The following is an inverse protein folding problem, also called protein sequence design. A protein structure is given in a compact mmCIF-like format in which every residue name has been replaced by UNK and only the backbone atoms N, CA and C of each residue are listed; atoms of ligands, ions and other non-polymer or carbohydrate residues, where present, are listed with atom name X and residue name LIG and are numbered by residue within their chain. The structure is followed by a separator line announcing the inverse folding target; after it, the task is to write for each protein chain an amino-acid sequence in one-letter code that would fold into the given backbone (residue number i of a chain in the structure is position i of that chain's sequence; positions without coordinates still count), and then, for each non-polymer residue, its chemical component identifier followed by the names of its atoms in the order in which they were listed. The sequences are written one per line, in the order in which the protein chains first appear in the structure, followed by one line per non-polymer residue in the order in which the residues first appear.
data_IF_375037404893
#
_entry.id   IF_375037404893
#
_cell.length_a   1.000
_cell.length_b   1.000
_cell.length_c   1.000
_cell.angle_alpha   90.00
_cell.angle_beta   90.00
_cell.angle_gamma   90.00
#
_symmetry.space_group_name_H-M   'P 1'
#
loop_
_entity.id
_entity.type
_entity.pdbx_description
1 polymer ?
#
# COMPACT_ATOMS: atom_id res chain seq x y z
N UNK A 1 -35.49 -0.70 27.66
CA UNK A 1 -35.43 -0.98 27.24
C UNK A 1 -34.36 0.12 26.16
N UNK A 2 -33.45 0.57 26.54
CA UNK A 2 -32.17 1.54 26.12
C UNK A 2 -32.50 1.95 24.39
N UNK A 3 -33.11 2.90 23.75
CA UNK A 3 -33.68 3.01 22.02
C UNK A 3 -31.65 3.46 21.41
N UNK A 4 -30.26 3.31 22.37
CA UNK A 4 -29.11 3.37 21.61
C UNK A 4 -28.78 1.79 21.08
N UNK A 5 -29.12 1.18 19.93
CA UNK A 5 -29.01 0.52 19.10
C UNK A 5 -27.50 0.86 18.43
N UNK A 6 -26.45 -0.05 18.96
CA UNK A 6 -24.80 0.30 18.34
C UNK A 6 -25.15 0.27 17.06
N UNK A 7 -24.73 1.89 16.09
CA UNK A 7 -24.14 1.64 14.56
C UNK A 7 -23.29 0.51 14.81
N UNK A 8 -23.50 -0.14 13.70
CA UNK A 8 -22.45 -1.15 13.26
C UNK A 8 -20.95 -0.32 13.19
N UNK A 9 -19.98 -0.69 13.74
CA UNK A 9 -18.69 -0.04 13.67
C UNK A 9 -18.44 -0.27 12.53
N UNK A 10 -18.52 1.00 11.36
CA UNK A 10 -17.99 1.11 10.02
C UNK A 10 -16.27 0.34 9.91
N UNK A 11 -15.51 -0.60 9.16
CA UNK A 11 -14.58 -1.16 9.53
C UNK A 11 -14.77 -0.27 8.25
N UNK A 12 -13.22 -0.42 8.19
CA UNK A 12 -12.35 0.03 6.77
C UNK A 12 -10.90 -0.06 6.71
N UNK A 13 -10.06 -0.63 5.54
CA UNK A 13 -8.81 -0.99 5.85
C UNK A 13 -8.02 0.03 4.82
N UNK A 14 -6.69 0.31 4.74
CA UNK A 14 -6.24 0.58 4.52
C UNK A 14 -5.00 0.32 3.20
N UNK A 15 -4.97 0.64 1.90
CA UNK A 15 -3.79 0.18 1.08
C UNK A 15 -3.46 1.46 0.41
N UNK A 16 -2.23 1.64 0.22
CA UNK A 16 -1.80 2.95 -0.22
C UNK A 16 -0.92 2.78 -1.77
N UNK A 17 -0.93 3.57 -2.28
CA UNK A 17 -0.34 4.04 -3.77
C UNK A 17 0.56 5.22 -3.84
N UNK A 18 1.74 4.37 -3.99
CA UNK A 18 3.18 5.19 -4.14
C UNK A 18 3.79 5.52 -5.79
N UNK A 19 4.22 7.11 -5.98
CA UNK A 19 4.95 7.50 -7.11
C UNK A 19 6.09 7.42 -7.09
N UNK A 20 6.79 6.75 -8.39
CA UNK A 20 7.94 6.27 -8.81
C UNK A 20 8.43 7.45 -10.08
N UNK A 21 9.95 7.76 -10.35
CA UNK A 21 10.65 8.28 -11.30
C UNK A 21 11.57 7.63 -11.72
N UNK A 22 10.76 7.26 -13.26
CA UNK A 22 11.68 6.07 -13.25
C UNK A 22 12.99 6.52 -14.44
N UNK A 23 13.78 7.55 -13.58
CA UNK A 23 15.53 8.33 -13.60
C UNK A 23 16.36 7.78 -12.61
N UNK A 24 16.16 6.99 -11.46
CA UNK A 24 17.14 6.39 -11.03
C UNK A 24 17.04 4.80 -10.78
N UNK A 25 18.39 4.32 -11.15
CA UNK A 25 18.65 2.98 -11.18
C UNK A 25 17.83 1.84 -10.88
N UNK A 26 17.17 1.27 -11.62
CA UNK A 26 16.43 -0.35 -11.61
C UNK A 26 17.81 -0.55 -11.56
N UNK A 27 18.53 -1.66 -10.60
CA UNK A 27 19.61 -2.50 -10.78
C UNK A 27 19.79 -3.45 -11.80
N UNK A 28 20.41 -3.23 -13.29
CA UNK A 28 19.92 -3.54 -14.53
C UNK A 28 20.42 -4.79 -14.27
N UNK A 29 19.62 -6.01 -14.62
CA UNK A 29 20.60 -7.27 -14.67
C UNK A 29 21.64 -7.47 -15.94
N UNK A 30 22.82 -7.46 -15.17
CA UNK A 30 24.09 -7.71 -15.79
C UNK A 30 24.96 -8.45 -15.03
N UNK A 31 25.50 -9.41 -15.23
CA UNK A 31 26.60 -10.43 -14.28
C UNK A 31 27.99 -9.33 -14.32
N UNK A 32 28.34 -9.37 -13.47
CA UNK A 32 29.97 -8.63 -13.46
C UNK A 32 30.76 -9.45 -14.43
N UNK A 33 31.73 -8.97 -14.65
CA UNK A 33 32.41 -9.74 -16.06
C UNK A 33 33.05 -10.75 -15.27
N UNK A 34 33.63 -11.81 -15.59
CA UNK A 34 34.33 -12.81 -14.70
C UNK A 34 35.89 -12.45 -14.97
N UNK A 35 36.52 -12.59 -13.36
CA UNK A 35 37.60 -12.09 -13.12
C UNK A 35 38.53 -13.24 -14.19
N UNK A 36 39.86 -12.67 -14.77
CA UNK A 36 40.73 -13.75 -15.60
C UNK A 36 40.81 -15.25 -14.46
N UNK A 37 40.87 -16.19 -15.21
CA UNK A 37 41.09 -17.57 -14.30
C UNK A 37 42.73 -17.60 -14.24
N UNK A 38 43.12 -18.28 -12.52
CA UNK A 38 44.40 -18.27 -12.11
C UNK A 38 44.90 -19.74 -13.15
N UNK A 39 46.14 -19.46 -13.67
CA UNK A 39 46.95 -21.13 -13.91
C UNK A 39 46.61 -21.86 -12.91
N UNK A 40 46.39 -23.08 -12.92
CA UNK A 40 47.07 -24.39 -12.56
C UNK A 40 46.04 -25.57 -12.71
N UNK A 41 46.76 -26.60 -12.99
CA UNK A 41 46.64 -27.68 -13.42
C UNK A 41 45.44 -29.13 -12.79
N UNK A 42 44.79 -29.81 -14.09
CA UNK A 42 43.90 -30.67 -14.04
C UNK A 42 44.49 -31.98 -13.13
N UNK A 43 43.91 -32.78 -12.70
CA UNK A 43 43.41 -34.20 -12.23
C UNK A 43 42.19 -34.58 -12.72
N UNK A 44 42.05 -36.08 -12.86
CA UNK A 44 40.67 -36.30 -12.87
C UNK A 44 40.29 -37.77 -12.45
N UNK A 45 39.14 -37.64 -11.89
CA UNK A 45 38.29 -38.76 -12.05
C UNK A 45 37.37 -38.66 -10.48
N UNK A 46 36.16 -39.75 -10.83
CA UNK A 46 34.82 -39.09 -10.58
C UNK A 46 34.00 -39.81 -9.49
N UNK A 47 33.08 -38.92 -8.67
CA UNK A 47 32.14 -39.73 -7.95
C UNK A 47 31.07 -38.53 -8.09
N UNK A 48 29.76 -38.89 -8.41
CA UNK A 48 28.02 -38.04 -8.14
C UNK A 48 27.92 -37.79 -7.19
N UNK A 49 27.80 -36.48 -6.39
CA UNK A 49 27.08 -36.18 -5.68
C UNK A 49 25.77 -35.21 -5.76
N UNK A 50 24.57 -35.62 -5.12
CA UNK A 50 23.52 -35.11 -5.52
C UNK A 50 23.63 -33.89 -5.36
N UNK A 51 22.90 -32.77 -6.36
CA UNK A 51 22.85 -31.10 -6.59
C UNK A 51 22.55 -30.69 -5.12
N UNK A 52 23.02 -29.32 -4.83
CA UNK A 52 23.15 -28.99 -3.61
C UNK A 52 21.34 -28.00 -3.37
N UNK A 53 20.88 -28.26 -2.50
CA UNK A 53 19.94 -27.63 -2.60
C UNK A 53 19.60 -26.09 -2.89
N UNK A 54 18.50 -25.73 -4.21
CA UNK A 54 18.54 -24.80 -4.50
C UNK A 54 17.93 -23.93 -3.42
N UNK A 55 18.79 -22.56 -3.64
CA UNK A 55 19.25 -21.92 -3.25
C UNK A 55 18.02 -20.75 -4.18
N UNK A 56 16.75 -20.65 -3.27
CA UNK A 56 15.27 -20.14 -3.86
C UNK A 56 15.80 -18.76 -2.86
N UNK A 57 16.50 -18.23 -4.19
CA UNK A 57 16.52 -16.18 -4.35
C UNK A 57 15.12 -15.86 -4.37
N UNK A 58 14.42 -15.55 -3.12
CA UNK A 58 12.95 -15.35 -3.14
C UNK A 58 12.92 -13.99 -3.75
N UNK A 59 12.19 -13.91 -5.06
CA UNK A 59 12.22 -12.53 -5.44
C UNK A 59 11.03 -11.98 -4.59
N UNK A 60 11.19 -10.50 -4.28
CA UNK A 60 10.14 -9.66 -3.78
C UNK A 60 8.49 -10.01 -4.07
N UNK A 61 7.86 -10.39 -2.98
CA UNK A 61 6.57 -10.72 -3.27
C UNK A 61 5.73 -9.43 -4.23
N UNK A 62 6.08 -9.35 -5.60
CA UNK A 62 5.80 -8.43 -6.19
C UNK A 62 4.64 -9.09 -7.77
N UNK A 63 4.00 -8.02 -7.96
CA UNK A 63 2.86 -9.04 -8.73
C UNK A 63 2.34 -7.23 -9.92
N UNK A 64 2.72 -7.69 -11.13
CA UNK A 64 2.29 -6.48 -12.36
C UNK A 64 1.34 -6.29 -12.58
N UNK A 65 0.93 -5.15 -12.94
CA UNK A 65 -0.53 -5.48 -13.95
C UNK A 65 -0.43 -4.62 -14.89
N UNK A 66 -1.25 -5.10 -15.99
CA UNK A 66 -1.90 -4.34 -17.16
C UNK A 66 -2.91 -3.32 -17.35
N UNK A 67 -3.81 -3.74 -16.09
CA UNK A 67 -5.10 -2.59 -16.01
C UNK A 67 -4.70 -1.16 -15.81
N UNK A 68 -3.69 -0.66 -15.13
CA UNK A 68 -3.46 0.56 -15.03
C UNK A 68 -2.53 1.05 -16.46
N UNK A 69 -2.58 0.16 -16.99
CA UNK A 69 -1.74 0.33 -18.76
C UNK A 69 -2.85 1.50 -19.70
N UNK A 70 -4.33 1.26 -19.08
CA UNK A 70 -5.07 2.24 -20.06
C UNK A 70 -4.98 3.42 -19.67
N UNK A 71 -4.02 4.06 -18.41
CA UNK A 71 -3.96 5.71 -17.89
C UNK A 71 -2.16 6.28 -18.76
N UNK A 72 -1.81 5.09 -18.95
CA UNK A 72 -0.50 5.22 -19.55
C UNK A 72 1.11 4.61 -18.60
N UNK A 73 0.10 3.95 -17.52
CA UNK A 73 0.87 3.49 -16.41
C UNK A 73 1.62 2.66 -16.21
N UNK A 74 2.82 1.91 -15.83
CA UNK A 74 2.77 0.82 -15.19
C UNK A 74 2.97 0.86 -13.57
N UNK A 75 2.60 -0.79 -13.21
CA UNK A 75 2.75 -0.94 -11.85
C UNK A 75 3.73 -2.22 -11.17
N UNK A 76 3.27 -2.05 -9.99
CA UNK A 76 3.75 -3.47 -9.16
C UNK A 76 2.91 -3.33 -7.68
N UNK A 77 2.43 -4.53 -7.42
CA UNK A 77 2.40 -4.46 -5.97
C UNK A 77 3.04 -5.25 -4.91
N UNK A 78 3.06 -4.40 -3.91
CA UNK A 78 3.99 -5.20 -2.89
C UNK A 78 2.83 -5.30 -2.02
N UNK A 79 3.12 -7.21 -1.12
CA UNK A 79 2.02 -7.29 -0.45
C UNK A 79 2.58 -7.12 1.26
N UNK A 80 1.81 -6.64 2.21
CA UNK A 80 2.37 -6.32 3.16
C UNK A 80 1.22 -7.24 4.58
N UNK A 81 1.45 -8.10 4.93
CA UNK A 81 0.55 -9.10 5.18
C UNK A 81 -0.77 -9.31 4.06
N UNK A 82 -1.88 -8.70 4.50
CA UNK A 82 -2.95 -8.80 4.16
C UNK A 82 -3.34 -7.53 3.06
N UNK A 83 -2.51 -6.06 3.60
CA UNK A 83 -2.43 -5.76 2.85
C UNK A 83 -1.69 -5.12 1.51
N UNK A 84 -1.76 -4.31 1.05
CA UNK A 84 -0.73 -3.70 -0.49
C UNK A 84 0.17 -2.68 -0.69
N UNK A 85 0.95 -2.03 -1.07
CA UNK A 85 1.59 -1.21 -1.32
C UNK A 85 1.67 -1.27 -3.17
N UNK A 86 0.75 -0.11 -3.38
CA UNK A 86 1.19 -0.28 -4.99
C UNK A 86 2.46 0.56 -5.45
N UNK A 87 3.05 0.07 -6.28
CA UNK A 87 4.14 1.42 -6.88
C UNK A 87 3.75 1.55 -8.67
N UNK A 88 3.63 2.96 -8.69
CA UNK A 88 3.49 3.06 -10.09
C UNK A 88 4.78 4.35 -10.83
N UNK A 89 4.28 4.03 -11.95
CA UNK A 89 5.55 4.63 -13.00
C UNK A 89 4.90 4.91 -14.49
N UNK A 90 5.11 6.53 -14.85
CA UNK A 90 4.84 6.65 -15.83
C UNK A 90 5.48 5.99 -17.25
N UNK A 91 4.66 5.36 -18.09
CA UNK A 91 5.03 4.19 -19.37
C UNK A 91 4.70 5.39 -20.12
N UNK A 92 4.06 6.05 -20.41
CA UNK A 92 4.01 7.51 -21.27
C UNK A 92 3.87 8.43 -21.37
N UNK A 93 4.30 9.80 -21.46
CA UNK A 93 4.43 10.99 -21.77
C UNK A 93 3.30 11.61 -21.53
N UNK A 94 3.23 12.45 -20.56
CA UNK A 94 1.92 13.74 -20.53
C UNK A 94 0.74 12.48 -19.77
N UNK A 95 0.95 11.75 -19.21
CA UNK A 95 0.21 11.23 -18.14
C UNK A 95 -0.38 12.30 -16.45
N UNK A 96 -1.38 11.62 -15.85
CA UNK A 96 -1.40 12.31 -14.63
C UNK A 96 -0.51 12.19 -13.81
N UNK A 97 0.03 11.08 -13.50
CA UNK A 97 0.66 10.71 -12.49
C UNK A 97 2.49 10.99 -12.83
N UNK A 98 2.59 11.36 -14.28
CA UNK A 98 3.80 12.49 -14.86
C UNK A 98 4.22 13.77 -14.53
N UNK A 99 3.06 14.24 -14.81
CA UNK A 99 2.81 16.33 -14.41
C UNK A 99 2.70 16.23 -12.86
N UNK A 100 2.58 15.23 -11.83
CA UNK A 100 2.18 15.53 -10.83
C UNK A 100 3.65 14.93 -9.96
N UNK A 101 4.49 13.78 -10.47
CA UNK A 101 5.82 14.06 -10.44
C UNK A 101 6.75 15.08 -11.16
N UNK A 102 6.53 15.23 -12.28
CA UNK A 102 7.21 16.75 -12.07
C UNK A 102 7.14 17.87 -11.32
N UNK A 103 6.13 17.81 -10.71
CA UNK A 103 5.34 19.11 -9.89
C UNK A 103 5.89 18.44 -8.65
N UNK A 104 6.17 17.38 -7.79
CA UNK A 104 6.19 17.15 -6.55
C UNK A 104 7.37 16.23 -6.50
N UNK A 105 7.97 15.43 -7.37
CA UNK A 105 9.09 14.63 -7.23
C UNK A 105 8.07 13.29 -6.53
N UNK A 106 9.07 11.95 -6.27
CA UNK A 106 8.87 10.96 -6.12
C UNK A 106 7.72 11.44 -4.59
N UNK A 107 6.89 10.12 -4.25
CA UNK A 107 5.78 10.38 -3.19
C UNK A 107 4.40 9.63 -3.21
N UNK A 108 3.62 10.10 -2.39
CA UNK A 108 2.20 9.63 -2.26
C UNK A 108 1.31 9.90 -3.56
N UNK A 109 0.58 8.95 -4.21
CA UNK A 109 -0.73 9.31 -5.18
C UNK A 109 -2.06 9.68 -4.56
N UNK A 110 -1.92 8.00 -4.13
CA UNK A 110 -3.37 7.85 -4.04
C UNK A 110 -3.66 7.09 -2.61
N UNK A 111 -4.22 7.15 -1.73
CA UNK A 111 -4.94 6.03 -0.58
C UNK A 111 -5.85 5.18 -0.96
N UNK A 112 -5.72 4.28 -0.78
CA UNK A 112 -7.16 3.06 -1.22
C UNK A 112 -7.82 2.90 0.33
N UNK A 113 -9.16 2.94 0.36
CA UNK A 113 -9.87 2.48 1.54
C UNK A 113 -10.55 1.54 1.40
N UNK A 114 -11.55 0.30 1.80
CA UNK A 114 -12.40 -0.14 2.18
C UNK A 114 -13.38 0.07 2.95
N UNK A 115 -14.91 0.22 2.72
CA UNK A 115 -16.19 0.33 3.43
C UNK A 115 -16.91 -1.03 3.41
N UNK A 116 -17.81 -0.97 4.18
CA UNK A 116 -18.67 -1.81 4.06
C UNK A 116 -19.99 -1.80 2.75
N UNK A 117 -20.04 -0.39 1.96
CA UNK A 117 -20.69 0.05 1.49
C UNK A 117 -20.08 1.42 0.42
N UNK A 118 -19.67 1.00 -0.61
CA UNK A 118 -19.09 2.23 -1.19
C UNK A 118 -19.79 3.03 -1.79
N UNK A 119 -20.78 2.77 -2.51
CA UNK A 119 -21.75 3.40 -3.32
C UNK A 119 -22.88 3.93 -2.56
N UNK A 120 -23.38 3.78 -1.04
CA UNK A 120 -24.22 4.96 -0.08
C UNK A 120 -23.21 5.77 0.58
N UNK A 121 -22.10 5.32 0.66
CA UNK A 121 -20.96 6.38 0.95
C UNK A 121 -20.53 7.36 0.37
N UNK A 122 -20.64 7.19 -0.70
CA UNK A 122 -20.38 8.18 -1.92
C UNK A 122 -22.00 9.36 -2.03
N UNK A 123 -22.97 7.97 -2.28
CA UNK A 123 -23.88 9.07 -2.18
C UNK A 123 -24.09 10.29 -1.02
N UNK A 124 -23.52 9.80 -0.09
CA UNK A 124 -23.30 10.46 1.37
C UNK A 124 -22.70 11.55 1.03
N UNK A 125 -21.39 11.80 0.44
CA UNK A 125 -20.76 12.44 -0.04
C UNK A 125 -20.78 13.64 -0.72
N UNK A 126 -21.34 13.42 -1.83
CA UNK A 126 -21.53 13.79 -2.90
C UNK A 126 -23.06 15.14 -2.32
N UNK A 127 -23.81 14.42 -1.70
CA UNK A 127 -24.84 15.12 -0.62
C UNK A 127 -24.35 16.55 -0.08
N UNK A 128 -23.43 15.84 0.77
CA UNK A 128 -22.68 16.86 1.58
C UNK A 128 -21.55 17.96 1.35
N UNK A 129 -21.78 17.46 -0.78
CA UNK A 129 -21.21 18.92 -1.59
C UNK A 129 -19.28 18.39 -1.41
N UNK A 130 -19.11 17.49 -1.08
CA UNK A 130 -17.92 16.70 -0.65
C UNK A 130 -16.89 16.53 -2.22
N UNK A 131 -15.53 16.01 -2.25
CA UNK A 131 -14.75 15.62 -3.07
C UNK A 131 -15.25 15.37 -4.62
N UNK A 132 -15.28 15.83 -5.55
CA UNK A 132 -15.62 15.14 -6.89
C UNK A 132 -15.16 13.73 -7.16
N UNK A 133 -16.23 12.76 -8.01
CA UNK A 133 -15.87 12.14 -8.17
C UNK A 133 -15.40 11.93 -9.55
N UNK A 134 -14.74 10.82 -9.74
CA UNK A 134 -13.49 11.49 -11.15
C UNK A 134 -13.49 9.97 -11.89
N UNK A 135 -13.47 8.78 -11.07
CA UNK A 135 -13.79 7.53 -11.95
C UNK A 135 -14.92 6.38 -11.04
N UNK A 136 -15.39 5.77 -11.44
CA UNK A 136 -16.26 5.11 -10.67
C UNK A 136 -16.81 3.75 -11.06
N UNK A 137 -16.81 2.40 -11.16
CA UNK A 137 -17.93 1.27 -11.51
C UNK A 137 -17.51 0.04 -10.55
N UNK A 138 -18.78 -0.32 -10.96
CA UNK A 138 -18.92 -2.10 -10.14
C UNK A 138 -18.35 -2.65 -10.74
N UNK A 139 -17.91 -3.57 -10.00
CA UNK A 139 -16.95 -4.78 -11.12
C UNK A 139 -17.82 -6.09 -10.25
N UNK A 140 -17.46 -6.95 -11.06
CA UNK A 140 -17.62 -8.58 -11.06
C UNK A 140 -16.21 -9.49 -11.36
N UNK A 141 -15.53 -10.12 -10.53
CA UNK A 141 -14.35 -10.66 -10.51
C UNK A 141 -15.25 -12.54 -10.26
N UNK A 142 -14.70 -13.32 -11.27
CA UNK A 142 -14.60 -14.49 -11.17
C UNK A 142 -12.89 -15.06 -11.24
N UNK A 143 -12.97 -15.82 -9.69
CA UNK A 143 -11.62 -16.62 -9.45
C UNK A 143 -11.80 -18.19 -9.34
N UNK A 144 -10.73 -18.72 -9.63
CA UNK A 144 -10.90 -20.26 -10.32
C UNK A 144 -11.27 -20.96 -9.40
N UNK A 145 -10.90 -20.34 -7.76
CA UNK A 145 -10.60 -21.04 -6.84
C UNK A 145 -12.58 -20.69 -5.78
N UNK A 146 -13.05 -20.05 -6.52
CA UNK A 146 -14.12 -19.86 -5.97
C UNK A 146 -15.57 -20.74 -6.33
N UNK A 147 -15.31 -21.57 -7.11
CA UNK A 147 -16.59 -22.87 -7.32
C UNK A 147 -17.83 -21.98 -8.24
N UNK A 148 -17.39 -20.70 -9.05
CA UNK A 148 -18.35 -20.28 -9.74
C UNK A 148 -19.15 -18.98 -8.88
N UNK A 149 -18.71 -18.84 -7.43
CA UNK A 149 -19.20 -17.61 -6.80
C UNK A 149 -18.21 -16.24 -7.66
N UNK A 150 -18.75 -14.91 -7.51
CA UNK A 150 -17.94 -14.03 -8.04
C UNK A 150 -17.86 -13.11 -6.58
N UNK A 151 -16.59 -12.83 -6.75
CA UNK A 151 -16.40 -11.17 -5.65
C UNK A 151 -16.98 -9.81 -6.98
N UNK A 152 -17.81 -9.12 -6.09
CA UNK A 152 -19.01 -8.04 -6.65
C UNK A 152 -18.46 -7.00 -5.70
N UNK A 153 -18.60 -6.05 -6.38
CA UNK A 153 -18.44 -4.89 -5.32
C UNK A 153 -18.32 -3.26 -6.19
N UNK A 154 -17.65 -2.50 -5.31
CA UNK A 154 -17.93 -1.10 -6.33
C UNK A 154 -16.09 -0.50 -5.90
N UNK A 155 -15.38 0.29 -6.75
CA UNK A 155 -14.14 1.09 -6.61
C UNK A 155 -14.96 3.00 -7.28
N UNK A 156 -14.50 3.48 -6.25
CA UNK A 156 -14.59 5.23 -6.08
C UNK A 156 -13.77 5.75 -6.24
N UNK A 157 -12.90 6.63 -6.97
CA UNK A 157 -11.61 7.28 -6.87
C UNK A 157 -12.39 8.85 -7.37
N UNK A 158 -12.14 9.64 -6.01
CA UNK A 158 -12.40 11.12 -6.11
C UNK A 158 -11.42 11.97 -6.18
N UNK A 159 -11.59 12.97 -7.13
CA UNK A 159 -10.17 14.43 -7.24
C UNK A 159 -9.86 14.38 -5.89
N UNK A 160 -8.07 14.89 -5.81
CA UNK A 160 -7.74 15.19 -4.68
C UNK A 160 -8.55 16.90 -3.63
N UNK A 161 -8.95 17.41 -5.12
CA UNK A 161 -9.45 18.80 -4.72
C UNK A 161 -10.46 18.69 -3.49
N UNK A 162 -10.51 19.23 -2.74
CA UNK A 162 -11.30 19.20 -2.16
C UNK A 162 -11.24 18.26 0.09
N UNK A 163 -10.12 17.33 -0.39
CA UNK A 163 -9.68 16.61 0.58
C UNK A 163 -7.95 16.68 1.23
N UNK A 164 -8.49 17.65 2.22
CA UNK A 164 -6.86 17.73 2.83
C UNK A 164 -5.79 16.82 3.20
N UNK A 165 -4.56 16.81 2.89
CA UNK A 165 -3.35 15.77 3.20
C UNK A 165 -2.84 15.22 1.35
N UNK A 166 -3.29 16.27 0.65
CA UNK A 166 -2.53 15.82 -0.65
C UNK A 166 -2.45 14.37 -1.71
N UNK A 167 -3.63 13.77 -1.22
CA UNK A 167 -3.86 12.33 -2.00
C UNK A 167 -4.72 12.03 -2.37
N UNK A 168 -4.81 11.34 -3.54
CA UNK A 168 -6.44 11.16 -3.99
C UNK A 168 -7.14 9.97 -3.41
N UNK A 169 -7.88 10.15 -2.91
CA UNK A 169 -9.12 8.93 -2.23
C UNK A 169 -9.81 8.27 -3.28
N UNK A 170 -9.44 6.81 -3.09
CA UNK A 170 -10.28 5.65 -3.28
C UNK A 170 -10.92 4.87 -2.51
N UNK A 171 -12.50 4.97 -2.63
CA UNK A 171 -13.08 4.32 -1.57
C UNK A 171 -13.66 2.94 -2.41
N UNK A 172 -13.31 1.45 -1.77
CA UNK A 172 -13.97 0.28 -2.49
C UNK A 172 -14.94 -0.23 -1.57
N UNK A 173 -15.49 -1.23 -1.98
CA UNK A 173 -16.69 -1.80 -0.94
C UNK A 173 -16.16 -3.60 -1.77
N UNK A 174 -16.59 -4.94 -1.21
CA UNK A 174 -16.64 -6.33 -1.56
C UNK A 174 -18.43 -6.31 -1.25
N UNK A 175 -18.72 -7.26 -1.87
CA UNK A 175 -20.25 -7.45 -1.53
C UNK A 175 -20.10 -8.85 -0.38
N UNK A 176 -20.50 -9.44 0.22
CA UNK A 176 -20.32 -10.80 1.02
C UNK A 176 -21.34 -11.67 0.39
N UNK A 177 -20.37 -12.65 0.47
CA UNK A 177 -20.45 -13.84 -0.65
C UNK A 177 -19.95 -15.25 0.06
N UNK A 178 -20.74 -16.50 0.04
CA UNK A 178 -19.81 -17.42 0.85
C UNK A 178 -18.48 -17.48 1.02
N UNK A 179 -17.37 -17.19 0.15
CA UNK A 179 -15.99 -17.45 0.01
C UNK A 179 -15.91 -16.16 0.78
N UNK A 180 -16.70 -14.84 1.06
CA UNK A 180 -15.92 -13.82 1.45
C UNK A 180 -16.98 -13.19 2.38
N UNK A 181 -17.37 -13.89 3.63
CA UNK A 181 -18.69 -13.55 4.33
C UNK A 181 -18.30 -12.31 5.56
N UNK A 182 -17.12 -11.90 5.60
CA UNK A 182 -16.35 -10.76 5.93
C UNK A 182 -15.31 -9.73 5.58
N UNK A 183 -15.70 -9.46 4.32
CA UNK A 183 -14.94 -8.41 3.48
C UNK A 183 -13.80 -7.69 4.49
N UNK A 184 -14.07 -7.15 5.67
CA UNK A 184 -13.40 -6.21 6.37
C UNK A 184 -12.78 -6.46 7.76
N UNK A 185 -13.22 -7.88 7.80
CA UNK A 185 -12.60 -8.40 8.70
C UNK A 185 -11.73 -9.59 8.79
N UNK A 186 -11.94 -10.32 7.74
CA UNK A 186 -11.23 -11.50 7.16
C UNK A 186 -9.36 -10.69 6.73
N UNK A 187 -8.49 -10.91 7.76
CA UNK A 187 -7.50 -10.42 7.09
C UNK A 187 -6.27 -10.89 5.77
N UNK A 188 -7.14 -11.90 5.25
CA UNK A 188 -6.87 -12.23 3.65
C UNK A 188 -7.94 -11.94 2.88
N UNK A 189 -8.10 -11.26 2.48
CA UNK A 189 -9.12 -10.40 1.58
C UNK A 189 -9.12 -10.05 0.21
N UNK A 190 -9.85 -10.32 -0.71
CA UNK A 190 -9.77 -9.64 -1.68
C UNK A 190 -9.33 -7.29 -1.80
N UNK A 191 -8.70 -7.79 -2.80
CA UNK A 191 -8.93 -6.43 -2.98
C UNK A 191 -8.76 -5.73 -4.08
N UNK A 192 -10.00 -5.11 -4.58
CA UNK A 192 -10.06 -4.73 -6.43
C UNK A 192 -9.01 -4.28 -6.95
N UNK A 193 -7.72 -3.73 -6.72
CA UNK A 193 -6.51 -3.16 -6.86
C UNK A 193 -5.43 -4.61 -7.46
N UNK A 194 -6.14 -5.68 -6.71
CA UNK A 194 -5.32 -6.26 -6.90
C UNK A 194 -6.20 -7.36 -8.39
N UNK A 195 -7.52 -7.21 -8.38
CA UNK A 195 -8.00 -7.74 -9.74
C UNK A 195 -7.94 -9.04 -9.55
N UNK A 196 -8.04 -9.40 -10.84
CA UNK A 196 -8.06 -11.17 -11.59
C UNK A 196 -7.48 -12.46 -11.05
N UNK A 197 -6.12 -11.94 -10.40
CA UNK A 197 -5.03 -12.54 -9.98
C UNK A 197 -5.24 -13.32 -8.49
N UNK A 198 -6.48 -13.48 -8.30
CA UNK A 198 -6.61 -14.07 -7.04
C UNK A 198 -5.55 -14.80 -5.90
N UNK A 199 -5.62 -15.89 -6.38
CA UNK A 199 -4.70 -17.04 -5.98
C UNK A 199 -3.45 -16.76 -5.93
N UNK A 200 -2.50 -15.78 -6.98
CA UNK A 200 -1.29 -15.85 -6.97
C UNK A 200 -1.22 -14.49 -5.78
N UNK A 201 -2.33 -13.14 -5.94
CA UNK A 201 -1.87 -12.48 -4.00
C UNK A 201 -1.86 -12.53 -3.09
N UNK A 202 -3.18 -13.82 -2.69
CA UNK A 202 -3.47 -14.12 -1.89
C UNK A 202 -2.38 -14.98 -0.79
N UNK A 203 -1.50 -15.81 -1.88
CA UNK A 203 -0.06 -16.03 -1.66
C UNK A 203 0.71 -15.45 -1.33
N UNK A 204 0.99 -14.15 -1.97
CA UNK A 204 1.72 -13.51 -1.61
C UNK A 204 1.78 -12.86 -0.29
N UNK A 205 0.34 -12.46 -0.01
CA UNK A 205 -0.37 -11.74 1.05
C UNK A 205 0.02 -12.45 2.45
N UNK A 206 -0.14 -13.97 2.36
CA UNK A 206 0.15 -15.33 3.13
C UNK A 206 1.39 -15.41 3.51
N UNK A 207 2.22 -15.26 2.58
CA UNK A 207 3.79 -15.56 2.64
C UNK A 207 4.18 -14.42 3.45
N UNK A 208 3.51 -13.17 3.25
CA UNK A 208 4.09 -11.89 3.79
C UNK A 208 3.64 -11.05 5.14
N UNK A 209 2.65 -12.32 5.98
CA UNK A 209 1.83 -12.35 7.09
C UNK A 209 2.22 -12.09 7.85
N UNK A 210 3.69 -12.01 8.68
CA UNK A 210 4.18 -11.10 9.18
C UNK A 210 4.50 -9.53 9.45
N UNK A 211 4.53 -8.75 8.12
CA UNK A 211 4.33 -7.64 8.02
C UNK A 211 2.98 -6.91 8.11
N UNK A 212 2.99 -6.05 9.00
CA UNK A 212 1.66 -5.26 9.12
C UNK A 212 1.61 -3.43 8.73
N UNK A 213 0.77 -3.07 8.21
CA UNK A 213 0.61 -1.52 7.64
C UNK A 213 0.58 -1.39 9.24
N UNK A 214 0.94 -0.51 10.07
CA UNK A 214 0.66 0.03 11.45
C UNK A 214 -0.25 1.89 10.83
N UNK A 215 0.50 2.32 9.88
CA UNK A 215 -0.19 3.44 9.90
C UNK A 215 0.50 4.56 8.78
N UNK A 216 0.26 5.67 8.24
CA UNK A 216 0.44 6.54 7.55
C UNK A 216 0.34 8.09 8.06
N UNK A 217 1.01 9.05 7.99
CA UNK A 217 0.71 10.72 7.78
C UNK A 217 1.00 10.93 6.84
N UNK A 218 0.18 11.87 6.58
CA UNK A 218 -0.39 12.85 5.51
C UNK A 218 0.22 14.26 5.96
N UNK A 219 1.32 15.45 5.08
CA UNK A 219 1.49 16.94 5.57
C UNK A 219 0.31 17.19 4.86
N UNK A 220 -0.23 18.77 5.67
CA UNK A 220 -1.09 19.42 4.73
C UNK A 220 -0.43 20.22 4.03
N UNK A 221 -0.97 21.09 3.13
CA UNK A 221 -0.82 22.16 2.43
C UNK A 221 0.06 23.44 3.16
N UNK A 222 0.84 24.22 2.43
CA UNK A 222 2.03 25.52 2.73
C UNK A 222 1.00 25.72 3.72
N UNK A 223 1.19 26.70 5.08
CA UNK A 223 0.61 27.22 5.68
C UNK A 223 -0.66 26.72 6.16
N UNK A 224 -1.30 25.59 5.88
CA UNK A 224 -1.97 24.69 6.73
C UNK A 224 -1.94 23.58 8.04
N UNK A 225 -1.61 24.69 9.39
CA UNK A 225 -1.74 23.86 10.66
C UNK A 225 -2.63 23.09 11.08
N UNK A 226 -4.14 23.01 10.83
CA UNK A 226 -5.25 22.73 10.99
C UNK A 226 -5.17 20.89 11.22
N UNK A 227 -4.37 20.52 11.71
CA UNK A 227 -4.07 18.60 11.41
C UNK A 227 -5.27 17.93 12.24
N UNK A 228 -6.22 18.77 13.12
CA UNK A 228 -7.47 18.64 13.80
C UNK A 228 -8.29 18.49 12.29
N UNK A 229 -8.66 19.49 12.36
CA UNK A 229 -9.91 19.76 11.04
C UNK A 229 -9.66 18.93 9.97
N UNK A 230 -8.09 18.80 9.31
CA UNK A 230 -8.22 17.79 8.54
C UNK A 230 -8.27 16.42 8.94
N UNK A 231 -8.62 15.52 9.82
CA UNK A 231 -8.72 14.21 10.27
C UNK A 231 -10.09 14.52 10.85
N UNK A 232 -10.91 15.56 11.03
CA UNK A 232 -12.28 15.70 10.94
C UNK A 232 -13.30 15.41 9.66
N UNK A 233 -12.45 16.53 8.74
CA UNK A 233 -12.44 15.90 7.81
C UNK A 233 -12.79 14.83 6.59
N UNK A 234 -11.96 14.25 6.61
CA UNK A 234 -11.68 12.51 6.52
C UNK A 234 -13.03 11.93 7.17
N UNK A 235 -12.62 11.91 8.38
CA UNK A 235 -14.17 11.13 9.28
C UNK A 235 -15.19 10.99 8.82
N UNK A 236 -15.71 12.85 8.60
CA UNK A 236 -17.08 12.86 7.74
C UNK A 236 -17.24 12.36 7.14
N UNK A 237 -16.29 12.94 5.88
CA UNK A 237 -16.61 12.41 4.38
C UNK A 237 -16.01 10.96 4.38
N UNK A 238 -15.48 10.16 4.55
CA UNK A 238 -15.55 8.78 4.34
C UNK A 238 -16.11 7.59 5.46
N UNK A 239 -16.37 8.28 6.32
CA UNK A 239 -17.06 7.29 7.81
C UNK A 239 -16.47 6.78 8.91
N UNK A 240 -14.83 7.24 8.49
CA UNK A 240 -13.64 6.54 9.43
C UNK A 240 -13.90 6.71 10.87
N UNK A 241 -13.75 6.67 11.80
CA UNK A 241 -13.68 6.46 13.07
C UNK A 241 -12.42 7.60 13.62
N UNK A 242 -12.55 8.29 14.49
CA UNK A 242 -11.36 9.01 14.87
C UNK A 242 -11.09 8.53 16.45
N UNK A 243 -9.50 8.68 16.64
CA UNK A 243 -9.36 8.03 17.91
C UNK A 243 -8.02 8.60 18.81
N UNK A 244 -7.95 9.35 19.00
CA UNK A 244 -6.59 10.03 19.89
C UNK A 244 -6.63 11.24 18.61
N UNK A 245 -7.19 11.67 18.45
CA UNK A 245 -6.56 12.57 16.72
C UNK A 245 -6.31 11.99 15.47
N UNK A 246 -6.37 10.55 15.04
CA UNK A 246 -6.30 9.82 13.82
C UNK A 246 -7.21 9.09 13.49
N UNK A 247 -7.60 8.92 12.11
CA UNK A 247 -8.41 8.20 11.39
C UNK A 247 -7.71 6.56 11.45
N UNK A 248 -8.90 5.64 11.97
CA UNK A 248 -8.51 4.42 13.02
C UNK A 248 -9.05 3.54 11.85
N UNK A 249 -8.53 2.84 11.22
CA UNK A 249 -8.70 2.15 10.12
C UNK A 249 -8.63 0.69 10.96
N UNK A 250 -9.47 -0.48 10.47
CA UNK A 250 -9.15 -2.05 10.70
C UNK A 250 -7.79 -2.45 11.12
N UNK A 251 -7.12 -1.92 10.24
CA UNK A 251 -5.26 -2.45 9.70
C UNK A 251 -4.87 -1.42 10.37
N UNK A 252 -4.68 -0.14 10.18
CA UNK A 252 -4.17 1.22 10.36
C UNK A 252 -4.96 2.41 10.57
N UNK A 253 -3.47 3.18 11.31
CA UNK A 253 -3.99 4.61 11.63
C UNK A 253 -3.33 5.28 10.49
N UNK A 254 -4.14 6.94 9.74
CA UNK A 254 -3.89 7.66 9.47
C UNK A 254 -3.71 9.29 10.10
N UNK A 255 -2.96 9.63 10.20
CA UNK A 255 -2.41 10.94 10.72
C UNK A 255 -2.03 12.25 10.29
N UNK A 256 -2.25 13.41 10.52
CA UNK A 256 -1.49 14.74 9.95
C UNK A 256 -0.56 15.45 10.32
N UNK A 257 0.47 16.01 9.69
CA UNK A 257 1.33 16.87 9.99
C UNK A 257 0.86 18.00 9.36
N UNK A 258 1.57 19.37 10.01
CA UNK A 258 1.03 20.67 9.56
C UNK A 258 2.11 20.88 8.41
N UNK A 259 1.23 21.72 7.39
CA UNK A 259 1.85 22.22 6.17
C UNK A 259 3.19 23.07 6.34
N UNK A 260 4.47 22.88 5.63
CA UNK A 260 5.90 23.46 5.54
C UNK A 260 5.79 23.93 4.61
N UNK A 261 6.41 25.42 4.54
CA UNK A 261 7.17 26.41 4.15
C UNK A 261 7.92 25.37 2.64
N UNK A 262 7.74 25.43 1.39
CA UNK A 262 8.32 25.08 0.48
C UNK A 262 8.65 23.85 0.02
N UNK A 263 7.15 22.78 1.28
CA UNK A 263 7.09 21.09 0.62
C UNK A 263 5.76 20.78 0.43
N UNK A 264 5.47 20.40 -1.05
CA UNK A 264 3.98 20.00 -0.78
C UNK A 264 3.46 19.06 0.03
N UNK A 265 2.27 19.27 0.39
CA UNK A 265 1.37 18.45 0.92
C UNK A 265 1.41 16.83 0.17
N UNK A 266 1.10 15.53 1.07
CA UNK A 266 1.32 14.68 0.67
C UNK A 266 1.69 13.60 1.64
N UNK A 267 1.46 12.20 1.25
CA UNK A 267 2.45 11.19 2.48
C UNK A 267 3.75 11.49 2.68
N UNK A 268 4.31 11.68 3.77
CA UNK A 268 5.38 12.03 4.55
C UNK A 268 5.92 10.80 5.06
N UNK A 269 5.03 9.49 5.97
CA UNK A 269 5.68 8.54 6.22
C UNK A 269 4.64 7.48 6.06
N UNK A 270 5.33 6.22 6.27
CA UNK A 270 4.75 4.71 6.41
C UNK A 270 5.54 4.02 7.88
N UNK A 271 4.67 3.66 7.95
CA UNK A 271 5.01 2.83 9.10
C UNK A 271 4.99 1.13 9.07
N UNK A 272 5.48 0.14 9.32
CA UNK A 272 5.44 -1.07 8.73
C UNK A 272 5.58 -1.56 10.45
N UNK A 273 5.13 -2.79 10.87
CA UNK A 273 5.22 -3.53 12.06
C UNK A 273 5.58 -5.04 11.49
N UNK A 274 6.67 -5.36 12.12
CA UNK A 274 6.99 -6.87 11.64
C UNK A 274 7.06 -7.50 13.07
N UNK A 275 7.12 -8.58 12.72
CA UNK A 275 6.75 -10.04 14.15
C UNK A 275 8.16 -10.52 14.57
N UNK A 276 9.33 -9.98 14.28
CA UNK A 276 10.35 -10.69 14.70
C UNK A 276 12.08 -9.46 14.49
N UNK A 277 12.97 -9.59 15.53
CA UNK A 277 14.16 -8.91 15.63
C UNK A 277 14.76 -9.43 13.75
N UNK A 278 14.73 -10.37 13.69
CA UNK A 278 15.52 -11.03 12.75
C UNK A 278 14.77 -10.27 10.96
N UNK A 279 13.40 -10.51 10.70
CA UNK A 279 12.98 -9.29 9.79
C UNK A 279 13.21 -8.05 10.35
N UNK A 280 13.27 -7.40 11.13
CA UNK A 280 13.52 -5.98 11.50
C UNK A 280 15.02 -5.88 10.88
N UNK A 281 16.10 -6.04 11.80
CA UNK A 281 17.07 -5.68 11.48
C UNK A 281 17.36 -6.58 10.00
N UNK A 282 16.97 -7.54 9.00
CA UNK A 282 16.79 -7.93 7.85
C UNK A 282 16.78 -6.56 6.81
N UNK A 283 15.44 -6.09 6.92
CA UNK A 283 14.92 -5.13 5.98
C UNK A 283 15.79 -3.76 6.20
N UNK A 284 16.28 -3.01 7.74
CA UNK A 284 17.33 -2.09 8.28
C UNK A 284 18.30 -2.29 7.33
N UNK A 285 18.95 -3.30 7.41
CA UNK A 285 20.09 -4.00 6.95
C UNK A 285 20.70 -3.81 5.49
N UNK A 286 19.01 -4.14 4.87
CA UNK A 286 19.15 -4.07 3.03
C UNK A 286 19.43 -2.29 3.05
N UNK A 287 18.54 -1.49 4.02
CA UNK A 287 17.69 -0.22 3.73
C UNK A 287 19.32 0.46 3.58
N UNK A 288 20.28 0.07 4.95
CA UNK A 288 21.53 0.54 4.77
C UNK A 288 22.73 0.32 3.51
N UNK A 289 22.91 -0.98 3.01
CA UNK A 289 23.26 -1.61 1.70
C UNK A 289 22.80 -1.23 0.33
N UNK A 290 21.54 0.01 0.36
CA UNK A 290 20.47 0.46 -0.73
C UNK A 290 21.30 1.99 -0.75
N UNK A 291 21.47 2.55 0.87
CA UNK A 291 22.03 4.36 0.96
C UNK A 291 21.18 4.63 1.40
N UNK A 292 19.89 3.97 1.61
CA UNK A 292 18.57 4.81 2.18
C UNK A 292 18.59 5.32 3.44
N UNK A 293 19.70 4.44 4.19
CA UNK A 293 18.91 4.67 5.79
C UNK A 293 19.23 6.32 6.12
N UNK A 294 18.81 6.28 7.24
CA UNK A 294 18.43 8.12 8.13
C UNK A 294 19.00 7.40 9.39
N UNK A 295 20.26 7.89 9.91
CA UNK A 295 20.93 7.47 11.02
C UNK A 295 19.86 8.65 12.27
N UNK A 296 19.53 9.50 12.05
CA UNK A 296 19.06 10.09 12.82
C UNK A 296 17.66 9.57 13.52
N UNK A 297 16.70 8.94 12.91
CA UNK A 297 15.44 8.47 13.68
C UNK A 297 15.17 7.29 13.35
N UNK A 298 16.12 6.41 12.71
CA UNK A 298 15.93 5.10 12.61
C UNK A 298 15.27 4.62 11.52
N UNK A 299 15.10 5.85 10.73
CA UNK A 299 13.83 5.95 9.08
C UNK A 299 15.11 5.44 8.11
N UNK A 300 14.32 5.08 6.73
CA UNK A 300 14.73 5.06 6.03
C UNK A 300 14.21 6.04 3.90
N UNK A 301 14.46 6.38 3.69
CA UNK A 301 14.13 7.53 2.67
C UNK A 301 13.81 6.33 1.37
N UNK A 302 12.85 6.25 1.14
CA UNK A 302 12.27 5.47 -0.91
C UNK A 302 10.81 6.02 -0.99
N UNK A 303 11.34 6.32 -2.44
CA UNK A 303 10.29 6.66 -3.03
C UNK A 303 9.58 8.13 -2.31
N UNK A 304 10.21 8.85 -2.58
CA UNK A 304 10.16 10.22 -1.66
C UNK A 304 9.98 10.23 -0.44
N UNK A 305 9.46 9.19 0.35
CA UNK A 305 8.69 8.80 1.52
C UNK A 305 9.60 7.95 2.74
N UNK A 306 9.26 8.45 3.49
CA UNK A 306 10.46 8.23 5.24
C UNK A 306 9.15 7.02 5.67
N UNK A 307 10.51 5.92 5.73
CA UNK A 307 9.63 4.59 6.50
C UNK A 307 9.97 4.13 7.61
N UNK A 308 9.82 4.06 8.21
CA UNK A 308 9.86 3.51 9.76
C UNK A 308 9.21 2.23 10.28
N UNK A 309 10.12 1.38 10.56
CA UNK A 309 9.69 -0.09 10.42
C UNK A 309 10.37 -0.74 12.29
N UNK A 310 8.93 -1.21 12.90
CA UNK A 310 8.94 -1.12 14.20
C UNK A 310 8.85 -2.56 14.17
N UNK A 311 9.28 -3.08 15.37
CA UNK A 311 8.72 -4.42 16.28
C UNK A 311 7.43 -4.75 16.73
N UNK A 312 6.84 -5.67 16.30
CA UNK A 312 5.44 -5.70 17.20
C UNK A 312 5.52 -6.09 18.78
N UNK A 313 5.52 -5.92 19.46
CA UNK A 313 5.37 -5.54 20.91
C UNK A 313 3.65 -6.36 21.46
N UNK A 314 3.73 -6.74 22.46
CA UNK A 314 2.57 -6.85 22.86
C UNK A 314 0.99 -5.80 23.05
N UNK A 315 1.98 -4.37 23.02
CA UNK A 315 0.83 -3.28 23.08
C UNK A 315 0.21 -3.06 21.36
N UNK A 316 1.44 -3.13 20.80
CA UNK A 316 0.89 -2.75 19.42
C UNK A 316 -0.13 -4.29 18.77
N UNK A 317 0.29 -5.53 19.21
CA UNK A 317 -0.22 -6.86 18.78
C UNK A 317 -1.71 -6.93 19.45
N UNK A 318 -1.81 -6.35 20.77
CA UNK A 318 -3.30 -5.92 20.84
C UNK A 318 -4.30 -5.25 20.37
N UNK A 319 -3.94 -4.26 19.46
CA UNK A 319 -4.34 -3.21 18.25
C UNK A 319 -4.15 -3.61 17.76
N UNK A 320 -3.58 -4.83 16.70
CA UNK A 320 -3.87 -5.41 15.17
C UNK A 320 -5.14 -6.35 15.36
#
# INVERSE_FOLDING_TARGET
MSPYGSKPRQQSELATLLLNDRHGHLPTNNPPPNPPPPNRPRLPGPAQSPPPPHHHLRRPSSLRRPSVGQWGLENFLVSIGGDIIEVVAPSKPGTTAGRLLERRGEGGYMIIMQTGDAEARRKEVEAAGGPKVIFGHEFSHQYESWDGEKDEGWCIQYHPKGTKGGMMPELDSHAVCERNSDPLGERFSPWHACGKEYERYVELMEESGELHLLGCTLRLAEGDGDVGGAARQWSDLFGIPLSRGELAFTNARVGFVKGQEKRSEGLTLITIGVGSENRLSGILNRAREEGLWRAADGSFLMLGIMWKVVLLDGYIKARL
#
